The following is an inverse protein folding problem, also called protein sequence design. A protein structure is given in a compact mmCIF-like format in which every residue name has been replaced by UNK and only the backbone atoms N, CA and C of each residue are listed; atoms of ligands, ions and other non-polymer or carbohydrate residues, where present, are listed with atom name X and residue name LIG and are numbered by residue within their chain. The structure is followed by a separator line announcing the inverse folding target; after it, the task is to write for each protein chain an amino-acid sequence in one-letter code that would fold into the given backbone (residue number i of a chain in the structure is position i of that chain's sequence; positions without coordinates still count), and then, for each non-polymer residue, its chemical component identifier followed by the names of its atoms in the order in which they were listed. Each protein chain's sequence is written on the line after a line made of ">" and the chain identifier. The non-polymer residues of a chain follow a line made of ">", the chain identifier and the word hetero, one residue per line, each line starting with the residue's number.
data_IF_403678211317
#
_entry.id   IF_403678211317
#
_cell.length_a   1.000
_cell.length_b   1.000
_cell.length_c   1.000
_cell.angle_alpha   90.00
_cell.angle_beta   90.00
_cell.angle_gamma   90.00
#
_symmetry.space_group_name_H-M   'P 1'
#
loop_
_entity.id
_entity.type
_entity.pdbx_description
1 polymer ?
#
# COMPACT_ATOMS: atom_id res chain seq x y z
N UNK A 1 17.03 -16.52 6.48
CA UNK A 1 15.16 -15.82 6.82
C UNK A 1 14.61 -16.57 5.58
N UNK A 2 13.48 -17.28 5.77
CA UNK A 2 12.66 -17.66 4.49
C UNK A 2 11.83 -16.28 4.52
N UNK A 3 11.83 -15.07 3.30
CA UNK A 3 10.60 -14.40 3.42
C UNK A 3 9.84 -14.17 2.13
N UNK A 4 8.48 -14.35 2.29
CA UNK A 4 7.75 -14.13 1.32
C UNK A 4 7.30 -12.57 1.38
N UNK A 5 7.26 -11.84 -0.21
CA UNK A 5 7.18 -10.98 -0.13
C UNK A 5 6.10 -10.44 -1.15
N UNK A 6 4.89 -9.88 -1.01
CA UNK A 6 4.10 -9.86 -1.99
C UNK A 6 4.15 -8.25 -2.72
N UNK A 7 2.90 -8.17 -3.77
CA UNK A 7 3.18 -7.73 -4.80
C UNK A 7 4.56 -7.14 -5.14
N UNK A 8 5.65 -8.11 -5.60
CA UNK A 8 6.68 -7.98 -5.86
C UNK A 8 7.31 -7.92 -6.93
N UNK A 9 6.05 -7.67 -8.01
CA UNK A 9 6.25 -7.05 -9.45
C UNK A 9 6.11 -5.29 -9.07
N UNK A 10 5.50 -5.05 -8.15
CA UNK A 10 5.52 -3.50 -8.21
C UNK A 10 6.57 -3.28 -7.39
N UNK A 11 6.75 -1.24 -7.39
CA UNK A 11 8.19 -0.39 -7.33
C UNK A 11 8.65 -0.73 -5.78
N UNK A 12 7.93 -0.73 -4.98
CA UNK A 12 8.20 -1.31 -3.67
C UNK A 12 8.78 -2.91 -3.24
N UNK A 13 7.66 -3.08 -3.40
CA UNK A 13 7.72 -4.96 -3.30
C UNK A 13 8.77 -5.77 -4.21
N UNK A 14 9.32 -5.33 -5.29
CA UNK A 14 10.15 -5.49 -5.86
C UNK A 14 11.55 -4.86 -5.46
N UNK A 15 11.37 -3.68 -5.45
CA UNK A 15 12.87 -3.46 -4.49
C UNK A 15 13.39 -3.69 -3.19
N UNK A 16 11.87 -3.75 -2.17
CA UNK A 16 12.26 -4.67 -1.32
C UNK A 16 12.89 -6.55 -1.25
N UNK A 17 12.55 -7.53 -2.05
CA UNK A 17 12.82 -8.39 -2.69
C UNK A 17 13.86 -8.73 -3.06
N UNK A 18 14.75 -7.65 -3.76
CA UNK A 18 15.86 -7.89 -3.85
C UNK A 18 16.37 -7.17 -3.14
N UNK A 19 16.72 -6.46 -2.39
CA UNK A 19 17.33 -5.46 -1.29
C UNK A 19 17.55 -6.76 -0.08
N UNK A 20 16.59 -7.65 0.50
CA UNK A 20 16.41 -8.93 0.79
C UNK A 20 16.87 -9.97 0.41
N UNK A 21 17.27 -10.39 -0.80
CA UNK A 21 17.47 -11.66 -1.76
C UNK A 21 19.38 -10.92 -1.80
N UNK A 22 19.65 -9.75 -2.11
CA UNK A 22 20.90 -9.07 -1.37
C UNK A 22 21.51 -9.38 -0.30
N UNK A 23 20.79 -8.99 0.31
CA UNK A 23 21.53 -9.72 2.06
C UNK A 23 21.22 -10.86 2.14
N UNK A 24 21.26 -11.58 1.17
CA UNK A 24 21.33 -13.30 1.63
C UNK A 24 20.13 -13.94 2.34
N UNK A 25 19.05 -13.55 2.42
CA UNK A 25 17.86 -14.28 2.74
C UNK A 25 16.96 -15.25 1.42
N UNK A 26 16.39 -15.68 1.86
CA UNK A 26 15.88 -16.81 0.80
C UNK A 26 14.46 -16.06 0.31
N UNK A 27 14.02 -15.56 -0.53
CA UNK A 27 13.06 -14.88 -0.99
C UNK A 27 12.02 -15.05 -2.23
N UNK A 28 10.93 -15.58 -1.74
CA UNK A 28 9.65 -15.62 -2.44
C UNK A 28 8.83 -14.34 -3.00
N UNK A 29 8.89 -13.98 -4.03
CA UNK A 29 8.30 -12.84 -4.62
C UNK A 29 7.29 -13.25 -5.26
N UNK A 30 6.11 -13.20 -4.65
CA UNK A 30 4.77 -13.07 -5.27
C UNK A 30 3.66 -12.07 -5.99
N UNK A 31 3.21 -11.59 -7.29
CA UNK A 31 2.38 -11.03 -7.60
C UNK A 31 1.44 -11.43 -8.77
N UNK A 32 0.35 -11.34 -9.50
CA UNK A 32 -0.02 -11.58 -10.51
C UNK A 32 0.06 -11.42 -11.83
N UNK A 33 1.30 -10.28 -11.55
CA UNK A 33 1.81 -9.87 -12.95
C UNK A 33 3.11 -10.23 -13.38
N UNK A 34 2.99 -11.49 -14.33
CA UNK A 34 4.16 -12.11 -14.83
C UNK A 34 5.23 -11.45 -15.02
N UNK A 35 5.38 -9.86 -15.28
CA UNK A 35 6.06 -9.94 -16.43
C UNK A 35 7.06 -8.88 -15.51
N UNK A 36 6.35 -8.51 -15.31
CA UNK A 36 6.87 -7.91 -13.50
C UNK A 36 7.49 -8.42 -12.99
N UNK A 37 7.27 -9.66 -12.36
CA UNK A 37 8.41 -10.58 -11.65
C UNK A 37 9.76 -10.92 -12.47
N UNK A 38 9.39 -11.23 -13.61
CA UNK A 38 10.47 -11.83 -14.54
C UNK A 38 11.47 -10.45 -15.12
N UNK A 39 11.41 -9.54 -13.80
CA UNK A 39 12.34 -8.75 -14.04
C UNK A 39 13.06 -7.97 -12.44
N UNK A 40 12.81 -9.44 -11.47
CA UNK A 40 13.57 -9.92 -10.57
C UNK A 40 14.44 -10.69 -11.16
N UNK A 41 15.78 -10.64 -10.15
CA UNK A 41 17.06 -10.76 -10.37
C UNK A 41 16.72 -12.65 -10.26
N UNK A 42 17.65 -13.71 -10.53
CA UNK A 42 16.96 -15.10 -10.27
C UNK A 42 17.47 -15.52 -8.80
N UNK A 43 18.24 -14.74 -7.95
CA UNK A 43 18.31 -14.81 -6.66
C UNK A 43 16.59 -14.59 -6.24
N UNK A 44 15.85 -14.00 -6.38
CA UNK A 44 14.48 -14.59 -6.18
C UNK A 44 13.66 -15.25 -6.35
N UNK A 45 13.11 -16.37 -5.63
CA UNK A 45 11.76 -17.17 -6.41
C UNK A 45 10.83 -16.44 -6.78
N UNK A 46 9.98 -16.63 -7.60
CA UNK A 46 8.67 -16.28 -8.34
C UNK A 46 7.56 -17.17 -8.41
N UNK A 47 6.64 -16.88 -7.70
CA UNK A 47 4.92 -17.35 -8.17
C UNK A 47 4.16 -16.33 -8.34
N UNK A 48 3.60 -16.63 -9.91
CA UNK A 48 2.49 -16.03 -10.19
C UNK A 48 1.20 -16.05 -9.36
N UNK A 49 0.47 -15.45 -8.87
CA UNK A 49 -0.91 -15.39 -8.19
C UNK A 49 -1.45 -14.70 -7.87
N UNK A 50 -3.10 -14.87 -8.20
CA UNK A 50 -3.42 -13.69 -7.78
C UNK A 50 -4.01 -13.57 -5.82
N UNK A 51 -3.51 -12.84 -4.97
CA UNK A 51 -3.54 -13.16 -3.59
C UNK A 51 -5.30 -12.72 -3.74
N UNK A 52 -6.53 -12.17 -4.20
CA UNK A 52 -7.43 -12.52 -3.98
C UNK A 52 -7.99 -13.95 -4.13
N UNK A 53 -7.16 -14.57 -4.71
CA UNK A 53 -8.05 -16.47 -4.89
C UNK A 53 -7.09 -17.02 -3.62
N UNK A 54 -7.96 -17.16 -2.61
CA UNK A 54 -7.94 -17.60 -1.35
C UNK A 54 -7.25 -18.85 -1.22
N UNK A 55 -8.01 -20.32 -2.18
CA UNK A 55 -7.01 -21.53 -2.72
C UNK A 55 -5.87 -21.70 -2.91
N UNK A 56 -5.21 -20.64 -4.26
CA UNK A 56 -4.36 -19.95 -5.07
C UNK A 56 -3.43 -20.12 -4.04
N UNK A 57 -3.35 -18.49 -2.71
CA UNK A 57 -2.73 -18.67 -1.90
C UNK A 57 -2.21 -19.62 -0.64
N UNK A 58 -3.01 -20.22 -0.17
CA UNK A 58 -3.11 -21.35 1.02
C UNK A 58 -2.23 -22.88 -0.12
N UNK A 59 -2.77 -22.81 -1.09
CA UNK A 59 -1.90 -24.22 -1.83
C UNK A 59 -0.37 -23.44 -2.33
N UNK A 60 -0.04 -22.21 -2.64
CA UNK A 60 1.25 -22.03 -2.50
C UNK A 60 1.88 -21.95 -1.17
N UNK A 61 1.66 -21.49 -0.01
CA UNK A 61 1.80 -21.42 1.20
C UNK A 61 1.80 -22.89 1.76
N UNK A 62 1.14 -23.82 1.55
CA UNK A 62 1.02 -24.73 1.99
C UNK A 62 2.74 -25.49 2.51
N UNK A 63 2.83 -25.87 3.64
CA UNK A 63 4.33 -26.70 3.80
C UNK A 63 5.48 -25.71 3.82
N UNK A 64 5.14 -24.45 3.26
CA UNK A 64 6.01 -23.96 2.94
C UNK A 64 7.02 -22.89 4.94
N UNK A 65 8.56 -23.13 4.82
CA UNK A 65 8.87 -22.42 5.78
C UNK A 65 8.97 -21.36 6.05
N UNK A 66 8.33 -20.15 6.62
CA UNK A 66 8.15 -18.97 6.66
C UNK A 66 8.93 -18.25 7.79
N UNK A 67 9.94 -17.20 7.58
CA UNK A 67 10.40 -16.53 9.02
C UNK A 67 9.60 -15.16 8.78
N UNK A 68 8.78 -15.05 7.53
CA UNK A 68 8.70 -13.19 7.36
C UNK A 68 7.52 -13.42 6.60
N UNK A 69 6.69 -12.65 6.33
CA UNK A 69 5.46 -12.20 5.11
C UNK A 69 5.51 -10.29 5.10
N UNK A 70 6.55 -9.82 4.12
CA UNK A 70 6.08 -8.71 3.63
C UNK A 70 4.58 -8.47 2.86
N UNK A 71 3.97 -8.12 3.36
CA UNK A 71 2.98 -7.73 2.31
C UNK A 71 2.90 -6.02 1.76
N UNK A 72 3.85 -5.89 0.36
CA UNK A 72 3.04 -4.83 -0.73
C UNK A 72 2.60 -4.82 -1.51
N UNK A 73 1.26 -5.84 -1.34
CA UNK A 73 0.00 -5.26 -2.50
C UNK A 73 -0.16 -4.38 -2.11
N UNK A 74 -1.08 -3.46 -3.83
CA UNK A 74 -1.80 -2.34 -2.95
C UNK A 74 -1.71 -1.80 -4.92
N UNK A 75 -2.86 -1.03 -4.64
CA UNK A 75 -3.28 -0.40 -6.08
C UNK A 75 -4.50 0.81 -5.38
N UNK A 76 -4.41 2.12 -6.40
CA UNK A 76 -5.16 3.02 -5.81
C UNK A 76 -5.57 3.94 -7.05
N UNK A 77 -6.97 4.41 -7.15
CA UNK A 77 -7.61 5.01 -7.91
C UNK A 77 -7.84 6.76 -7.23
N UNK A 78 -7.54 7.80 -8.16
CA UNK A 78 -7.98 8.90 -8.39
C UNK A 78 -9.27 9.00 -8.24
N UNK A 79 -10.69 9.20 -7.41
CA UNK A 79 -11.65 9.51 -7.72
C UNK A 79 -12.41 10.13 -6.49
N UNK A 80 -13.41 11.06 -7.12
CA UNK A 80 -14.12 11.84 -5.61
C UNK A 80 -15.60 10.25 -5.48
N UNK A 81 -15.52 10.29 -4.30
CA UNK A 81 -16.34 9.49 -3.95
C UNK A 81 -17.81 9.14 -4.72
N UNK A 82 -18.51 10.36 -5.18
CA UNK A 82 -19.85 10.15 -5.77
C UNK A 82 -19.31 9.58 -7.09
N UNK A 83 -18.30 9.72 -7.89
CA UNK A 83 -18.18 9.25 -8.93
C UNK A 83 -16.92 7.63 -8.65
N UNK A 84 -17.18 7.04 -7.59
CA UNK A 84 -16.44 5.84 -7.33
C UNK A 84 -17.95 4.78 -6.83
N UNK A 85 -17.91 4.22 -8.23
CA UNK A 85 -18.99 2.88 -8.18
C UNK A 85 -18.40 2.24 -7.07
N UNK A 86 -19.93 1.47 -6.90
CA UNK A 86 -19.72 0.40 -6.16
C UNK A 86 -18.99 -1.06 -5.84
N UNK A 87 -18.36 -1.22 -7.41
CA UNK A 87 -17.75 -2.40 -7.46
C UNK A 87 -16.17 -1.76 -7.66
N UNK A 88 -15.81 -0.27 -8.01
CA UNK A 88 -14.28 0.22 -8.04
C UNK A 88 -14.20 0.32 -5.95
N UNK A 89 -15.25 0.45 -5.36
CA UNK A 89 -14.76 0.61 -4.33
C UNK A 89 -14.95 -0.61 -4.05
N UNK A 90 -15.44 -1.83 -3.87
CA UNK A 90 -14.83 -3.22 -3.82
C UNK A 90 -13.42 -3.60 -3.67
N UNK A 91 -13.07 -3.17 -5.34
CA UNK A 91 -12.12 -3.57 -5.59
C UNK A 91 -10.81 -2.84 -5.08
N UNK A 92 -11.25 -2.18 -4.47
CA UNK A 92 -10.08 -1.28 -3.69
C UNK A 92 -10.05 -1.94 -2.26
N UNK A 93 -11.02 -2.41 -1.66
CA UNK A 93 -10.88 -2.82 -0.31
C UNK A 93 -10.05 -4.54 -0.48
N UNK A 94 -10.53 -5.08 -1.89
CA UNK A 94 -10.19 -6.34 -2.09
C UNK A 94 -8.40 -6.23 -2.26
N UNK A 95 -8.03 -5.39 -3.56
CA UNK A 95 -6.65 -5.43 -3.30
C UNK A 95 -5.94 -5.32 -1.85
N UNK A 96 -6.06 -4.18 -1.46
CA UNK A 96 -5.94 -3.16 -0.25
C UNK A 96 -5.74 -3.80 1.13
N UNK A 97 -7.24 -4.51 1.40
CA UNK A 97 -7.54 -5.12 3.01
C UNK A 97 -7.63 -6.94 3.12
N UNK A 98 -8.21 -6.83 1.68
CA UNK A 98 -8.60 -8.42 2.19
C UNK A 98 -7.17 -9.49 1.60
N UNK A 99 -6.68 -9.12 0.26
CA UNK A 99 -5.40 -9.73 -0.14
C UNK A 99 -5.01 -9.74 0.61
N UNK A 100 -4.43 -8.51 1.16
CA UNK A 100 -3.81 -9.02 2.71
C UNK A 100 -3.79 -9.40 3.76
N UNK A 101 -5.22 -9.90 4.12
CA UNK A 101 -5.62 -10.47 4.94
C UNK A 101 -5.51 -12.47 4.41
N UNK A 102 -6.03 -12.37 3.29
CA UNK A 102 -5.49 -14.20 3.11
C UNK A 102 -4.45 -14.49 2.84
N UNK A 103 -3.38 -14.03 2.45
CA UNK A 103 -2.06 -13.91 2.63
C UNK A 103 -1.35 -14.12 3.90
N UNK A 104 -1.40 -13.18 5.22
CA UNK A 104 -1.27 -13.66 6.07
C UNK A 104 -2.03 -14.31 6.76
N UNK A 105 -3.05 -14.42 6.77
CA UNK A 105 -4.02 -16.05 7.60
C UNK A 105 -3.50 -17.09 7.04
N UNK A 106 -3.16 -16.99 5.60
CA UNK A 106 -2.59 -18.54 4.91
C UNK A 106 -1.21 -18.72 5.95
N UNK A 107 -0.19 -17.45 6.07
CA UNK A 107 1.07 -17.79 6.78
C UNK A 107 1.57 -18.02 8.16
N UNK A 108 0.19 -17.67 8.88
CA UNK A 108 -0.13 -17.62 10.56
C UNK A 108 0.63 -18.82 11.05
N UNK A 109 -0.02 -20.27 10.39
CA UNK A 109 0.42 -21.51 11.23
C UNK A 109 1.90 -21.19 10.94
N UNK A 110 2.67 -21.29 10.52
CA UNK A 110 4.08 -21.76 10.29
C UNK A 110 5.08 -20.14 10.50
N UNK A 111 4.28 -19.06 10.84
CA UNK A 111 5.17 -17.72 11.84
C UNK A 111 5.23 -18.05 13.03
N UNK A 112 3.84 -18.64 13.33
CA UNK A 112 3.76 -18.97 14.96
C UNK A 112 4.62 -20.09 15.52
N UNK A 113 5.31 -21.26 14.47
CA UNK A 113 5.61 -21.92 14.79
C UNK A 113 7.25 -21.96 14.83
N UNK A 114 7.84 -20.60 13.66
CA UNK A 114 9.06 -20.41 13.76
C UNK A 114 9.62 -18.82 14.59
N UNK A 115 8.63 -18.84 15.47
CA UNK A 115 8.28 -17.24 16.15
C UNK A 115 9.11 -16.32 14.97
N UNK A 116 8.29 -15.70 13.85
CA UNK A 116 8.03 -15.16 12.44
C UNK A 116 7.63 -13.33 12.94
N UNK A 117 7.40 -13.74 11.92
CA UNK A 117 7.48 -11.83 11.76
C UNK A 117 6.18 -11.54 10.55
N UNK A 118 5.04 -10.42 10.92
CA UNK A 118 4.55 -9.72 9.37
C UNK A 118 4.74 -8.63 9.37
N UNK A 119 5.15 -7.96 8.13
CA UNK A 119 5.50 -7.04 8.05
C UNK A 119 4.56 -6.41 6.61
N UNK A 120 3.75 -5.30 7.05
CA UNK A 120 2.55 -4.78 6.38
C UNK A 120 2.86 -3.11 6.04
N UNK A 121 3.12 -2.94 4.43
CA UNK A 121 3.43 -1.98 4.07
C UNK A 121 1.75 -1.11 3.85
N UNK A 122 1.81 -0.40 4.29
CA UNK A 122 0.04 0.80 4.80
C UNK A 122 0.63 2.03 3.83
N UNK A 123 -0.02 3.06 4.18
CA UNK A 123 -0.05 4.51 3.92
C UNK A 123 0.22 5.36 4.77
N UNK A 124 0.76 6.68 4.71
CA UNK A 124 -0.05 7.93 5.22
C UNK A 124 -1.32 7.80 5.19
N UNK A 125 -2.37 7.63 4.36
CA UNK A 125 -3.55 8.11 3.77
C UNK A 125 -4.52 6.98 4.65
N UNK A 126 -3.94 5.75 5.55
CA UNK A 126 -4.64 5.15 6.15
C UNK A 126 -5.09 6.28 7.65
N UNK A 127 -3.68 6.64 7.94
CA UNK A 127 -4.07 7.72 9.29
C UNK A 127 -4.35 9.10 9.37
N UNK A 128 -4.73 9.37 7.45
CA UNK A 128 -4.83 11.14 7.03
C UNK A 128 -5.67 10.54 5.64
N UNK A 129 -6.90 11.01 5.55
CA UNK A 129 -8.02 10.56 4.30
C UNK A 129 -7.50 11.90 3.26
N UNK A 130 -7.26 11.69 2.37
CA UNK A 130 -6.90 12.94 1.39
C UNK A 130 -8.19 12.68 0.03
N UNK A 131 -8.81 14.01 0.15
CA UNK A 131 -9.94 14.24 -0.92
C UNK A 131 -10.01 13.61 -2.15
N UNK A 132 -10.43 13.11 -3.05
CA UNK A 132 -10.34 11.90 -4.19
C UNK A 132 -9.79 10.61 -4.21
N UNK A 133 -9.43 10.22 -2.76
CA UNK A 133 -8.72 9.34 -2.32
C UNK A 133 -9.79 8.70 -1.26
N UNK A 134 -11.00 8.40 -1.60
CA UNK A 134 -11.92 7.54 -0.56
C UNK A 134 -12.09 6.24 -0.42
N UNK A 135 -11.81 5.09 -1.40
CA UNK A 135 -11.85 3.87 -1.00
C UNK A 135 -10.54 3.43 -0.74
N UNK A 136 -9.48 4.13 -1.19
CA UNK A 136 -8.41 3.43 -0.86
C UNK A 136 -7.68 4.15 1.02
N UNK A 137 -8.74 5.12 1.03
CA UNK A 137 -8.21 5.85 2.28
C UNK A 137 -8.91 4.63 3.31
N UNK A 138 -10.15 4.17 3.02
CA UNK A 138 -10.98 3.75 3.54
C UNK A 138 -10.17 2.09 3.87
N UNK A 139 -9.83 1.52 2.94
CA UNK A 139 -8.76 0.56 2.62
C UNK A 139 -7.66 0.63 3.93
N UNK A 140 -7.04 1.43 3.69
CA UNK A 140 -5.50 1.68 4.13
C UNK A 140 -6.36 1.85 5.88
N UNK A 141 -6.90 2.57 6.01
CA UNK A 141 -7.80 2.85 7.29
C UNK A 141 -8.33 1.89 8.19
N UNK A 142 -8.56 0.73 7.40
CA UNK A 142 -9.01 -0.27 8.06
C UNK A 142 -8.23 -1.73 7.54
N UNK A 143 -7.41 -1.10 7.10
CA UNK A 143 -5.57 -2.35 7.21
C UNK A 143 -4.86 -1.57 8.64
N UNK A 144 -4.85 -0.41 9.16
CA UNK A 144 -4.63 0.11 10.08
C UNK A 144 -5.56 -0.36 11.72
N UNK A 145 -6.48 -0.55 11.79
CA UNK A 145 -7.35 -1.33 12.59
C UNK A 145 -7.10 -2.76 12.42
N UNK A 146 -6.68 -3.51 11.34
CA UNK A 146 -6.86 -4.65 11.38
C UNK A 146 -4.81 -5.23 12.09
N UNK A 147 -4.42 -4.40 11.44
CA UNK A 147 -2.69 -4.92 11.60
C UNK A 147 -2.88 -4.70 13.75
N UNK A 148 -3.62 -3.59 14.32
CA UNK A 148 -3.65 -2.90 15.45
C UNK A 148 -4.05 -4.52 16.32
N UNK A 149 -5.00 -4.99 15.78
CA UNK A 149 -5.94 -6.10 16.04
C UNK A 149 -4.87 -7.59 15.99
N UNK A 150 -4.18 -7.84 14.91
CA UNK A 150 -3.74 -8.67 14.44
C UNK A 150 -2.37 -8.86 15.44
N UNK A 151 -1.41 -7.54 15.45
CA UNK A 151 -0.58 -7.99 16.45
C UNK A 151 -0.68 -8.29 17.87
N UNK A 152 -2.20 -7.52 18.54
CA UNK A 152 -2.71 -7.87 20.14
C UNK A 152 -2.72 -9.61 20.33
N UNK A 153 -3.24 -10.19 19.19
CA UNK A 153 -3.68 -11.56 19.13
C UNK A 153 -2.45 -12.77 18.99
N UNK A 154 -1.65 -12.33 17.85
CA UNK A 154 -0.27 -13.38 17.55
C UNK A 154 0.78 -12.50 18.36
N UNK A 155 0.80 -11.69 19.25
CA UNK A 155 2.14 -11.56 20.17
C UNK A 155 2.09 -12.25 21.39
N UNK A 156 1.31 -13.05 22.01
CA UNK A 156 1.18 -14.24 22.81
C UNK A 156 1.68 -15.41 22.08
N UNK A 157 1.73 -15.31 20.92
CA UNK A 157 2.16 -16.85 20.17
C UNK A 157 3.18 -16.72 19.73
N UNK A 158 4.39 -15.56 19.91
CA UNK A 158 5.86 -15.33 19.44
C UNK A 158 5.61 -14.79 18.00
N UNK A 159 4.45 -14.26 17.45
CA UNK A 159 4.95 -13.42 16.52
C UNK A 159 4.80 -12.14 15.95
N UNK A 160 5.82 -11.25 15.71
CA UNK A 160 6.06 -9.94 15.34
C UNK A 160 5.28 -9.13 14.55
N UNK A 161 4.24 -8.15 14.91
CA UNK A 161 3.52 -7.31 13.64
C UNK A 161 4.60 -6.35 13.37
N UNK A 162 4.68 -5.40 12.43
CA UNK A 162 5.27 -4.21 11.58
C UNK A 162 3.97 -3.54 10.75
N UNK A 163 3.97 -2.09 10.88
CA UNK A 163 3.37 -1.61 9.89
C UNK A 163 4.38 -0.69 9.29
N UNK A 164 4.33 -0.64 8.07
CA UNK A 164 5.36 0.55 7.58
C UNK A 164 4.53 1.73 6.69
N UNK A 165 4.41 3.03 7.23
CA UNK A 165 3.40 3.64 6.38
C UNK A 165 4.38 4.84 5.66
N UNK A 166 4.76 4.93 4.40
CA UNK A 166 5.23 5.49 3.54
C UNK A 166 4.12 6.95 3.45
N UNK A 167 4.93 8.13 2.97
CA UNK A 167 4.60 9.00 2.25
C UNK A 167 4.15 8.55 0.44
N UNK A 168 4.11 9.78 -0.36
CA UNK A 168 4.21 9.55 -1.85
C UNK A 168 5.36 9.20 -2.09
N UNK A 169 5.79 8.11 -2.81
CA UNK A 169 7.01 7.22 -3.47
C UNK A 169 7.18 6.73 -4.80
N UNK A 170 7.94 7.06 -5.54
CA UNK A 170 7.68 7.76 -6.92
C UNK A 170 8.13 6.16 -7.37
N UNK A 171 7.50 5.11 -7.76
CA UNK A 171 7.13 4.02 -8.45
C UNK A 171 6.61 3.37 -9.32
N UNK A 172 6.25 4.04 -9.87
CA UNK A 172 5.23 3.85 -11.03
C UNK A 172 4.02 3.65 -10.89
N UNK A 173 3.33 3.57 -9.48
CA UNK A 173 2.33 2.92 -8.51
C UNK A 173 1.05 4.79 -9.01
N UNK A 174 1.77 5.88 -9.43
CA UNK A 174 0.66 7.06 -9.69
C UNK A 174 0.30 6.64 -10.84
N UNK A 175 1.16 6.36 -11.88
CA UNK A 175 1.26 6.33 -13.08
C UNK A 175 0.12 4.99 -13.59
N UNK A 176 0.03 4.17 -13.01
CA UNK A 176 -0.98 3.06 -13.25
C UNK A 176 -2.08 3.35 -12.43
N UNK A 177 -2.08 3.89 -11.34
CA UNK A 177 -3.29 4.56 -11.08
C UNK A 177 -4.30 5.61 -11.97
N UNK A 178 -3.60 6.06 -12.69
CA UNK A 178 -4.05 6.89 -13.90
C UNK A 178 -4.43 6.07 -15.00
N UNK A 179 -3.77 5.14 -15.24
CA UNK A 179 -4.06 4.51 -16.29
C UNK A 179 -4.89 3.52 -16.33
N UNK A 180 -5.42 3.06 -14.67
CA UNK A 180 -6.63 1.98 -14.37
C UNK A 180 -7.87 3.06 -14.16
N UNK A 181 -7.92 4.56 -14.19
CA UNK A 181 -8.70 5.20 -14.24
C UNK A 181 -9.25 5.97 -15.78
N UNK A 182 -8.38 5.52 -16.95
CA UNK A 182 -8.44 5.57 -18.23
C UNK A 182 -9.37 4.41 -18.36
N UNK A 183 -8.52 3.36 -18.10
CA UNK A 183 -9.57 1.86 -18.57
C UNK A 183 -10.79 1.60 -18.22
N UNK A 184 -11.15 1.84 -16.62
CA UNK A 184 -12.36 2.32 -16.24
C UNK A 184 -13.60 2.95 -16.37
N UNK A 185 -12.79 4.24 -17.45
CA UNK A 185 -14.14 4.96 -18.15
C UNK A 185 -14.23 4.04 -19.44
N UNK A 186 -13.69 3.18 -20.03
CA UNK A 186 -13.98 2.65 -21.15
C UNK A 186 -14.93 1.60 -20.62
N UNK A 187 -14.67 0.68 -19.96
CA UNK A 187 -15.91 -0.17 -18.82
C UNK A 187 -17.23 0.30 -18.56
N UNK A 188 -17.84 1.54 -18.77
CA UNK A 188 -18.50 1.97 -18.35
C UNK A 188 -19.02 2.72 -17.26
N UNK A 189 -17.90 4.17 -16.35
CA UNK A 189 -18.30 4.83 -15.81
C UNK A 189 -18.98 6.02 -16.89
N UNK A 190 -19.84 6.37 -15.62
CA UNK A 190 -20.85 8.06 -16.03
C UNK A 190 -20.36 8.78 -17.02
N UNK A 191 -20.42 9.17 -18.51
CA UNK A 191 -20.30 9.91 -18.98
C UNK A 191 -20.05 10.91 -18.70
N UNK A 192 -19.78 11.66 -18.16
CA UNK A 192 -19.41 12.81 -17.48
C UNK A 192 -18.26 13.08 -17.31
N UNK A 193 -18.02 11.75 -16.68
CA UNK A 193 -16.19 11.71 -16.19
C UNK A 193 -15.56 11.43 -17.44
N UNK A 194 -15.56 11.20 -18.60
CA UNK A 194 -14.84 10.82 -19.82
C UNK A 194 -15.33 11.62 -20.84
N UNK A 195 -16.02 12.76 -20.51
CA UNK A 195 -15.90 13.83 -21.39
C UNK A 195 -15.17 15.02 -20.71
N UNK A 196 -14.92 15.02 -19.54
CA UNK A 196 -14.12 16.03 -18.70
C UNK A 196 -14.97 17.39 -18.32
N UNK A 197 -16.25 16.57 -18.40
CA UNK A 197 -17.48 17.47 -17.58
C UNK A 197 -17.96 16.85 -16.38
N UNK A 198 -18.60 18.00 -15.54
CA UNK A 198 -18.71 17.49 -14.20
C UNK A 198 -18.43 18.27 -13.15
N UNK A 199 -19.15 18.27 -11.90
CA UNK A 199 -18.51 18.73 -10.95
C UNK A 199 -16.72 18.45 -10.15
N UNK A 200 -16.54 18.15 -10.60
CA UNK A 200 -15.03 17.56 -10.26
C UNK A 200 -13.98 17.55 -11.56
N UNK A 201 -14.16 18.25 -12.82
CA UNK A 201 -13.38 18.14 -13.66
C UNK A 201 -12.26 19.01 -13.54
N UNK A 202 -12.29 20.02 -12.46
CA UNK A 202 -11.10 20.45 -12.15
C UNK A 202 -10.03 20.11 -11.41
N UNK A 203 -10.90 19.53 -10.64
CA UNK A 203 -9.82 18.39 -9.78
C UNK A 203 -9.18 17.56 -10.41
N UNK A 204 -9.70 16.49 -11.18
CA UNK A 204 -9.14 15.46 -11.85
C UNK A 204 -8.03 16.25 -12.88
N UNK A 205 -8.35 17.52 -13.73
CA UNK A 205 -7.67 18.10 -14.50
C UNK A 205 -6.19 18.42 -13.05
N UNK A 206 -6.67 18.99 -11.86
CA UNK A 206 -5.04 19.23 -10.99
C UNK A 206 -4.73 18.26 -10.63
N UNK A 207 -4.83 17.18 -10.93
CA UNK A 207 -4.55 16.16 -10.87
C UNK A 207 -3.44 14.85 -11.35
N UNK A 208 -3.82 15.65 -12.68
CA UNK A 208 -2.94 15.16 -13.89
C UNK A 208 -1.20 15.43 -13.95
N UNK A 209 -0.72 14.96 -13.92
CA UNK A 209 0.85 15.41 -14.04
C UNK A 209 1.35 15.20 -12.62
N UNK A 210 0.32 15.29 -11.62
CA UNK A 210 0.93 16.13 -10.14
C UNK A 210 1.81 14.60 -9.94
N UNK A 211 2.56 15.11 -9.12
CA UNK A 211 4.02 14.17 -8.62
C UNK A 211 4.00 14.52 -7.45
N UNK A 212 3.66 14.11 -6.40
CA UNK A 212 4.12 15.11 -4.93
C UNK A 212 5.57 15.04 -4.56
N UNK A 213 6.10 15.71 -3.84
CA UNK A 213 7.31 15.94 -3.53
C UNK A 213 7.04 14.07 -2.62
N UNK A 214 8.36 13.59 -3.18
CA UNK A 214 8.09 12.27 -3.43
C UNK A 214 9.38 11.61 -1.88
N UNK A 215 8.66 10.25 -1.50
CA UNK A 215 9.73 9.85 -0.10
C UNK A 215 10.96 8.84 -1.34
N UNK A 216 11.93 9.37 -0.63
CA UNK A 216 13.05 8.36 -1.82
C UNK A 216 12.98 7.10 -1.33
N UNK A 217 12.46 6.53 -2.27
CA UNK A 217 12.46 5.05 -2.54
C UNK A 217 13.11 4.42 -2.27
N UNK A 218 14.56 4.25 -1.51
CA UNK A 218 15.79 3.73 -0.81
C UNK A 218 15.35 3.60 0.73
N UNK A 219 14.80 4.93 1.27
CA UNK A 219 14.22 5.35 2.47
C UNK A 219 13.15 4.36 2.72
N UNK A 220 12.11 4.01 2.18
CA UNK A 220 11.13 2.66 2.02
C UNK A 220 11.73 1.31 2.15
N UNK A 221 12.73 0.87 1.07
CA UNK A 221 13.21 -0.45 1.32
C UNK A 221 13.64 -0.25 2.73
N UNK A 222 14.87 0.26 2.87
CA UNK A 222 15.50 0.51 4.06
C UNK A 222 14.89 -0.50 5.52
N UNK A 223 13.79 0.81 5.68
CA UNK A 223 12.75 1.13 6.76
C UNK A 223 11.81 -0.74 6.70
N UNK A 224 11.44 -1.12 5.44
CA UNK A 224 10.59 -2.57 5.34
C UNK A 224 11.66 -3.61 5.40
N UNK A 225 13.01 -3.62 5.14
CA UNK A 225 13.88 -4.27 5.41
C UNK A 225 14.16 -4.43 6.78
N UNK A 226 14.61 -3.26 7.68
CA UNK A 226 15.20 -3.11 9.10
C UNK A 226 13.30 -3.68 9.60
N UNK A 227 12.21 -3.73 9.20
CA UNK A 227 11.12 -4.03 10.11
C UNK A 227 11.15 -5.69 9.91
N UNK A 228 11.70 -6.09 8.72
CA UNK A 228 11.76 -7.64 8.34
C UNK A 228 12.85 -8.12 9.34
N UNK A 229 14.42 -8.00 9.46
CA UNK A 229 15.28 -8.40 10.08
C UNK A 229 15.50 -8.00 11.53
N UNK A 230 14.95 -6.90 11.59
CA UNK A 230 15.45 -6.12 13.36
C UNK A 230 15.64 -7.42 14.62
N UNK A 231 16.16 -8.00 15.57
CA UNK A 231 15.66 -8.78 16.34
C UNK A 231 14.49 -7.98 17.20
N UNK A 232 14.36 -6.66 17.35
CA UNK A 232 13.26 -6.04 18.01
C UNK A 232 12.31 -4.85 17.31
N UNK A 233 11.61 -5.24 16.47
CA UNK A 233 11.16 -4.56 15.16
C UNK A 233 10.08 -3.22 16.18
N UNK A 234 10.42 -2.23 15.80
CA UNK A 234 8.87 -1.42 15.83
C UNK A 234 7.70 -1.49 15.71
N UNK A 235 6.72 -1.56 16.12
CA UNK A 235 5.60 -1.88 15.89
C UNK A 235 4.87 -0.90 14.22
N UNK A 236 5.20 0.11 14.32
CA UNK A 236 4.84 1.17 13.14
C UNK A 236 6.33 2.34 12.85
N UNK A 237 6.10 2.06 11.77
CA UNK A 237 7.39 2.83 10.80
C UNK A 237 6.83 3.81 10.13
N UNK A 238 6.81 5.32 10.47
CA UNK A 238 6.68 6.18 9.74
C UNK A 238 7.40 7.03 8.63
N UNK A 239 7.43 6.31 7.23
CA UNK A 239 8.81 6.85 6.72
C UNK A 239 9.10 8.38 6.07
N UNK A 240 8.12 8.89 5.91
CA UNK A 240 7.93 10.54 5.88
C UNK A 240 7.90 11.79 6.89
N UNK A 241 8.44 12.79 7.07
CA UNK A 241 8.05 13.96 7.81
C UNK A 241 6.15 14.24 7.38
N UNK A 242 5.94 13.90 6.21
CA UNK A 242 4.24 14.27 6.05
C UNK A 242 3.84 13.05 6.81
N UNK A 243 4.22 12.02 6.70
CA UNK A 243 3.75 10.54 7.54
C UNK A 243 3.47 10.67 8.60
N UNK A 244 4.64 11.88 9.57
CA UNK A 244 4.96 11.71 10.95
C UNK A 244 4.04 12.86 11.55
N UNK A 245 3.48 14.12 11.10
CA UNK A 245 3.54 15.28 11.67
C UNK A 245 1.84 15.27 10.69
N UNK A 246 1.34 15.16 10.01
CA UNK A 246 -0.43 15.10 9.34
C UNK A 246 -1.06 14.09 10.50
N UNK A 247 -0.89 12.96 11.01
CA UNK A 247 -2.03 12.60 11.94
C UNK A 247 -1.68 13.27 12.94
N UNK A 248 -0.09 13.76 13.63
CA UNK A 248 -0.84 14.49 14.88
C UNK A 248 -1.46 15.74 15.07
N UNK A 249 -1.24 16.48 13.82
CA UNK A 249 -2.35 17.80 13.51
C UNK A 249 -3.79 17.42 13.36
N UNK A 250 -4.02 16.26 12.49
CA UNK A 250 -5.18 15.64 12.11
C UNK A 250 -6.26 15.83 14.18
N UNK A 251 -5.03 15.14 14.61
CA UNK A 251 -5.50 14.81 16.46
C UNK A 251 -5.58 16.05 17.33
N UNK A 252 -5.29 16.99 16.80
CA UNK A 252 -5.00 18.34 17.81
C UNK A 252 -5.83 19.41 17.25
N UNK A 253 -6.17 19.71 16.04
CA UNK A 253 -7.15 20.57 15.33
C UNK A 253 -8.84 20.05 14.97
N UNK A 254 -9.13 20.95 15.52
CA UNK A 254 -10.56 20.82 14.62
C UNK A 254 -10.83 20.59 13.76
N UNK A 255 -11.64 19.86 13.11
CA UNK A 255 -11.85 19.41 11.50
C UNK A 255 -11.79 20.28 10.62
N UNK A 256 -13.08 21.47 11.04
CA UNK A 256 -12.75 22.35 9.82
C UNK A 256 -11.87 22.87 9.81
N UNK A 257 -10.74 23.19 10.21
CA UNK A 257 -9.63 23.61 10.54
C UNK A 257 -8.66 22.89 9.56
N UNK A 258 -8.51 21.37 10.41
CA UNK A 258 -7.65 20.60 9.26
C UNK A 258 -8.23 20.67 8.05
N UNK A 259 -9.50 20.42 7.60
CA UNK A 259 -10.01 20.36 6.11
C UNK A 259 -9.38 21.24 5.18
N UNK A 260 -9.27 22.53 5.93
CA UNK A 260 -9.07 23.90 4.89
C UNK A 260 -7.43 23.54 4.57
N UNK A 261 -6.76 22.99 5.60
CA UNK A 261 -5.17 23.14 5.90
C UNK A 261 -4.96 21.80 4.27
N UNK A 262 -5.85 20.88 4.10
CA UNK A 262 -5.67 19.92 3.99
C UNK A 262 -6.27 20.03 2.19
N UNK A 263 -7.12 20.61 2.02
CA UNK A 263 -7.73 21.29 0.71
C UNK A 263 -6.65 22.22 0.20
N UNK A 264 -5.85 23.27 1.00
CA UNK A 264 -4.52 24.26 1.21
C UNK A 264 -3.94 23.48 -0.10
N UNK A 265 -3.60 22.62 0.72
CA UNK A 265 -2.13 21.38 0.24
C UNK A 265 -2.59 20.90 -0.69
N UNK A 266 -3.95 20.57 -1.27
CA UNK A 266 -3.68 19.96 -2.73
C UNK A 266 -3.50 20.58 -4.01
N UNK A 267 -3.50 19.76 -5.05
CA UNK A 267 -3.57 20.40 -6.35
C UNK A 267 -4.24 21.56 -6.85
N UNK A 268 -4.16 22.58 -7.07
CA UNK A 268 -4.79 23.76 -7.53
C UNK A 268 -5.24 24.50 -5.97
N UNK A 269 -4.94 24.01 -4.83
CA UNK A 269 -5.18 25.00 -3.89
C UNK A 269 -4.49 25.72 -3.45
N UNK A 270 -4.81 26.81 -2.42
CA UNK A 270 -3.49 27.71 -2.49
C UNK A 270 -2.01 28.27 -2.37
N UNK A 271 -1.79 26.83 -0.69
CA UNK A 271 -0.68 26.51 -0.56
C UNK A 271 0.20 25.36 -1.86
N UNK A 272 -0.68 24.90 -2.33
CA UNK A 272 -0.06 24.12 -3.94
C UNK A 272 0.64 25.37 -5.04
N UNK A 273 -0.39 26.46 -5.43
CA UNK A 273 -0.21 27.69 -6.06
C UNK A 273 1.07 28.52 -5.59
N UNK A 274 1.40 27.90 -4.53
CA UNK A 274 2.88 29.17 -3.81
C UNK A 274 4.00 28.64 -4.33
N UNK A 275 3.81 27.48 -4.13
CA UNK A 275 4.87 26.34 -3.52
C UNK A 275 5.21 25.71 -4.79
N UNK A 276 4.60 25.87 -5.84
CA UNK A 276 5.25 25.47 -7.06
C UNK A 276 4.95 27.10 -8.65
N UNK A 277 5.17 27.57 -7.95
CA UNK A 277 5.39 28.77 -8.89
C UNK A 277 6.93 28.82 -8.61
#
# INVERSE_FOLDING_TARGET
>A
MHVLVTGAAGGIGGGVARSLAAAGHDVLGVDRDAAGLSALPDAVETAVVDLRDEAAVRDLLADRPLDAVVSCVGGYEITAVEDTSAAAFRRQLETNLTAVHTTVSAALPTLRERGGRVVIVGSMVGSVALPYHGAYSAAKAGLDGYVDALRREVAPRGVDVALVEPGPVPTGFNERAAAAVAEANEEGASGERASGEGPYADAYRAFEGYSPAATDVETVFERVATATTADRPRTRYRVSRRARWLPRLARVLPDRLYDRLVRAGLPGGILWRLLHR
#
